data_IF_356371328029
#
_entry.id   IF_356371328029
#
_cell.length_a   1.000
_cell.length_b   1.000
_cell.length_c   1.000
_cell.angle_alpha   90.00
_cell.angle_beta   90.00
_cell.angle_gamma   90.00
#
_symmetry.space_group_name_H-M   'P 1'
#
loop_
_entity.id
_entity.type
_entity.pdbx_description
1 polymer ?
#
# COMPACT_ATOMS: atom_id res chain seq x y z
N UNK A 1 -2.26 -29.25 6.00
CA UNK A 1 -2.91 -28.14 6.08
C UNK A 1 -3.98 -28.15 6.41
N UNK A 2 -5.28 -28.71 6.58
CA UNK A 2 -6.22 -29.04 7.16
C UNK A 2 -5.89 -29.28 8.55
N UNK A 3 -5.27 -29.80 9.39
CA UNK A 3 -4.85 -30.09 10.64
C UNK A 3 -4.77 -29.11 11.24
N UNK A 4 -4.03 -27.71 10.70
CA UNK A 4 -3.62 -26.32 11.11
C UNK A 4 -4.83 -25.60 11.03
N UNK A 5 -5.21 -25.72 9.74
CA UNK A 5 -6.27 -24.70 9.49
C UNK A 5 -7.99 -25.05 10.95
N UNK A 6 -7.91 -26.48 11.07
CA UNK A 6 -8.60 -26.69 12.23
C UNK A 6 -8.41 -25.92 13.91
N UNK A 7 -6.99 -25.39 13.89
CA UNK A 7 -6.94 -24.93 15.60
C UNK A 7 -6.47 -23.30 15.57
N UNK A 8 -6.78 -22.80 13.60
CA UNK A 8 -6.32 -21.77 13.61
C UNK A 8 -7.82 -20.55 13.47
N UNK A 9 -7.36 -19.42 14.46
CA UNK A 9 -8.29 -18.08 14.39
C UNK A 9 -8.02 -17.38 13.34
N UNK A 10 -6.72 -17.58 12.89
CA UNK A 10 -6.70 -16.65 11.60
C UNK A 10 -5.27 -16.90 10.69
N UNK A 11 -5.28 -16.48 9.41
CA UNK A 11 -4.67 -16.83 8.17
C UNK A 11 -3.49 -15.77 8.13
N UNK A 12 -2.50 -15.81 7.91
CA UNK A 12 -1.48 -14.39 7.89
C UNK A 12 -0.76 -15.07 6.30
N UNK A 13 -1.32 -14.56 5.20
CA UNK A 13 -1.01 -14.90 4.31
C UNK A 13 0.26 -13.83 3.05
N UNK A 14 1.71 -14.19 2.70
CA UNK A 14 2.73 -13.81 2.15
C UNK A 14 3.02 -14.32 0.95
N UNK A 15 2.18 -15.00 0.33
CA UNK A 15 3.06 -16.19 -0.65
C UNK A 15 2.67 -15.72 -2.10
N UNK A 16 2.11 -16.60 -2.63
CA UNK A 16 1.44 -16.01 -3.89
C UNK A 16 -0.09 -15.90 -4.30
N UNK A 17 0.02 -15.66 -5.61
CA UNK A 17 -1.62 -15.60 -6.02
C UNK A 17 -2.35 -16.78 -5.78
N UNK A 18 -2.37 -17.95 -6.49
CA UNK A 18 -2.24 -18.91 -6.57
C UNK A 18 -2.63 -19.65 -5.01
N UNK A 19 -1.74 -19.38 -4.39
CA UNK A 19 -2.01 -20.14 -3.30
C UNK A 19 -3.07 -18.99 -2.10
N UNK A 20 -3.13 -17.91 -1.85
CA UNK A 20 -4.15 -16.80 -2.00
C UNK A 20 -4.96 -17.41 -1.95
N UNK A 21 -5.74 -17.22 -3.45
CA UNK A 21 -7.09 -18.07 -3.33
C UNK A 21 -7.13 -19.07 -3.29
N UNK A 22 -6.40 -20.19 -2.82
CA UNK A 22 -6.67 -21.61 -2.10
C UNK A 22 -7.07 -21.31 -0.78
N UNK A 23 -6.38 -20.97 0.20
CA UNK A 23 -6.05 -20.10 1.66
C UNK A 23 -7.77 -19.04 2.09
N UNK A 24 -8.26 -18.24 0.89
CA UNK A 24 -8.99 -17.23 1.01
C UNK A 24 -10.54 -18.57 0.28
N UNK A 25 -10.78 -19.37 0.22
CA UNK A 25 -11.45 -20.60 0.40
C UNK A 25 -11.92 -21.36 1.16
N UNK A 26 -10.38 -21.40 1.91
CA UNK A 26 -10.61 -22.43 2.95
C UNK A 26 -11.14 -21.66 4.15
N UNK A 27 -10.74 -20.60 4.11
CA UNK A 27 -10.80 -19.62 5.22
C UNK A 27 -12.24 -18.78 5.32
N UNK A 28 -13.33 -18.88 3.87
CA UNK A 28 -14.15 -19.13 3.80
C UNK A 28 -15.66 -20.16 4.07
N UNK A 29 -14.84 -21.19 3.92
CA UNK A 29 -15.61 -22.92 4.22
C UNK A 29 -15.37 -22.90 5.79
N UNK A 30 -14.57 -21.78 7.02
CA UNK A 30 -14.38 -22.54 7.94
C UNK A 30 -14.82 -20.94 8.78
N UNK A 31 -14.80 -19.52 7.93
CA UNK A 31 -15.18 -18.66 9.03
C UNK A 31 -14.05 -17.82 9.63
N UNK A 32 -12.84 -17.94 9.03
CA UNK A 32 -11.72 -17.57 9.48
C UNK A 32 -11.54 -16.00 9.08
N UNK A 33 -10.88 -16.02 9.75
CA UNK A 33 -9.60 -14.32 9.14
C UNK A 33 -8.76 -14.51 8.51
N UNK A 34 -8.73 -14.32 7.32
CA UNK A 34 -7.26 -14.40 6.21
C UNK A 34 -7.05 -12.85 6.32
N UNK A 35 -5.78 -12.34 6.47
CA UNK A 35 -4.87 -11.08 6.59
C UNK A 35 -3.60 -11.89 4.82
N UNK A 36 -4.20 -10.95 4.08
CA UNK A 36 -3.87 -11.24 2.43
C UNK A 36 -2.86 -10.02 2.39
N UNK A 37 -1.57 -10.20 2.32
CA UNK A 37 0.06 -9.06 2.14
C UNK A 37 0.55 -9.71 0.47
N UNK A 38 -0.07 -11.01 -0.19
CA UNK A 38 -0.02 -11.15 -1.41
C UNK A 38 -0.09 -10.51 -2.59
N UNK A 39 0.85 -10.07 -3.55
CA UNK A 39 1.01 -8.48 -4.15
C UNK A 39 0.71 -9.80 -5.67
N UNK A 40 0.06 -8.57 -6.54
CA UNK A 40 0.33 -9.31 -8.30
C UNK A 40 -0.54 -10.06 -8.47
N UNK A 41 -1.71 -10.26 -7.52
CA UNK A 41 -3.42 -11.14 -8.07
C UNK A 41 -3.67 -10.47 -9.45
N UNK A 42 -3.81 -11.31 -10.23
CA UNK A 42 -5.19 -10.73 -10.97
C UNK A 42 -6.04 -10.58 -10.80
N UNK A 43 -7.25 -10.00 -11.96
CA UNK A 43 -8.30 -9.85 -11.91
C UNK A 43 -9.26 -10.55 -11.54
N UNK A 44 -9.25 -11.62 -12.39
CA UNK A 44 -9.80 -13.13 -12.31
C UNK A 44 -9.75 -13.48 -10.72
N UNK A 45 -8.06 -13.39 -9.70
CA UNK A 45 -7.87 -13.79 -8.58
C UNK A 45 -8.38 -12.79 -7.73
N UNK A 46 -8.49 -11.37 -7.79
CA UNK A 46 -8.85 -10.67 -7.05
C UNK A 46 -10.51 -10.61 -6.63
N UNK A 47 -11.59 -11.53 -7.71
CA UNK A 47 -12.84 -11.25 -7.76
C UNK A 47 -13.25 -12.78 -6.99
N UNK A 48 -12.19 -14.03 -7.20
CA UNK A 48 -12.10 -14.82 -6.29
C UNK A 48 -12.27 -14.51 -4.91
N UNK A 49 -11.11 -13.90 -4.44
CA UNK A 49 -10.99 -13.03 -3.53
C UNK A 49 -11.85 -12.49 -2.45
N UNK A 50 -12.61 -11.50 -3.52
CA UNK A 50 -14.03 -10.96 -3.06
C UNK A 50 -14.67 -12.10 -3.14
N UNK A 51 -15.26 -12.75 -3.56
CA UNK A 51 -16.18 -13.75 -3.58
C UNK A 51 -15.66 -14.34 -2.41
N UNK A 52 -14.65 -14.86 -1.66
CA UNK A 52 -14.37 -15.69 -0.49
C UNK A 52 -14.63 -15.01 0.47
N UNK A 53 -14.96 -13.85 0.81
CA UNK A 53 -15.44 -12.71 1.65
C UNK A 53 -16.73 -12.67 1.77
N UNK A 54 -17.33 -12.39 0.39
CA UNK A 54 -18.67 -13.13 0.68
C UNK A 54 -19.30 -13.87 0.95
N UNK A 55 -18.70 -15.12 0.65
CA UNK A 55 -19.31 -16.60 1.15
C UNK A 55 -18.71 -16.55 2.83
N UNK A 56 -18.15 -16.07 3.85
CA UNK A 56 -18.27 -15.97 5.11
C UNK A 56 -16.73 -15.84 5.86
N UNK A 57 -15.61 -15.31 4.86
CA UNK A 57 -14.18 -15.15 5.01
C UNK A 57 -14.24 -13.28 5.42
N UNK A 58 -13.52 -13.16 7.31
CA UNK A 58 -12.85 -12.04 6.54
C UNK A 58 -11.72 -11.82 6.34
N UNK A 59 -11.73 -11.16 5.45
CA UNK A 59 -10.88 -10.19 4.50
C UNK A 59 -9.91 -9.05 4.73
N UNK A 60 -8.51 -9.31 5.48
CA UNK A 60 -7.95 -7.76 5.06
C UNK A 60 -6.87 -7.88 4.35
N UNK A 61 -6.79 -7.01 2.55
CA UNK A 61 -6.13 -7.10 1.66
C UNK A 61 -5.56 -6.30 1.66
N UNK A 62 -4.07 -5.71 1.48
CA UNK A 62 -3.61 -4.97 1.58
C UNK A 62 -2.27 -5.11 0.92
N UNK A 63 -1.83 -3.88 -0.05
CA UNK A 63 -0.47 -4.14 -0.85
C UNK A 63 0.26 -3.42 0.34
N UNK A 64 -0.12 -3.54 1.15
CA UNK A 64 1.26 -2.78 2.46
C UNK A 64 0.41 -2.76 3.97
N UNK A 65 0.91 -3.35 4.79
CA UNK A 65 0.84 -3.60 6.17
C UNK A 65 1.43 -2.58 7.05
N UNK A 66 2.48 -2.07 6.90
CA UNK A 66 2.55 -0.81 7.49
C UNK A 66 2.15 0.23 7.80
N UNK A 67 1.52 0.26 8.94
CA UNK A 67 0.05 1.13 9.37
C UNK A 67 1.03 2.98 9.54
N UNK A 68 1.82 3.02 9.44
CA UNK A 68 2.57 4.83 9.03
C UNK A 68 2.60 4.61 7.63
N UNK A 69 2.76 3.87 6.70
CA UNK A 69 2.57 4.32 5.19
C UNK A 69 0.80 4.51 4.76
N UNK A 70 0.28 2.92 5.49
CA UNK A 70 -1.45 3.53 5.26
C UNK A 70 -1.89 4.65 5.48
N UNK A 71 -1.82 5.04 6.60
CA UNK A 71 -1.78 6.93 7.26
C UNK A 71 -0.98 7.76 6.42
N UNK A 72 -0.01 7.82 5.97
CA UNK A 72 0.62 8.60 5.35
C UNK A 72 0.32 9.10 3.73
N UNK A 73 -0.77 7.62 3.16
CA UNK A 73 -1.29 7.37 1.84
C UNK A 73 -2.73 8.51 1.73
N UNK A 74 -2.91 8.48 3.31
CA UNK A 74 -4.34 9.08 2.91
C UNK A 74 -3.81 10.54 3.18
N UNK A 75 -3.02 10.77 4.35
CA UNK A 75 -2.27 12.11 4.37
C UNK A 75 -2.32 12.84 3.13
N UNK A 76 -1.39 12.05 2.20
CA UNK A 76 -0.66 12.37 0.93
C UNK A 76 -2.35 13.25 -0.11
N UNK A 77 -2.86 11.70 -0.09
CA UNK A 77 -4.27 12.22 -0.72
C UNK A 77 -5.06 13.16 -0.64
N UNK A 78 -5.57 13.59 0.89
CA UNK A 78 -6.00 14.74 1.08
C UNK A 78 -4.67 16.14 0.89
N UNK A 79 -4.15 16.08 1.27
CA UNK A 79 -2.98 16.76 1.10
C UNK A 79 -2.83 17.75 -0.40
N UNK A 80 -2.90 16.34 -1.23
CA UNK A 80 -2.88 16.77 -2.84
C UNK A 80 -4.42 17.03 -3.53
N UNK A 81 -5.43 17.11 -3.03
CA UNK A 81 -6.71 17.42 -3.31
C UNK A 81 -7.30 18.55 -2.61
N UNK A 82 -6.41 19.05 -1.28
CA UNK A 82 -6.35 20.67 -1.14
C UNK A 82 -5.14 21.31 -2.23
N UNK A 83 -3.96 21.06 -1.58
CA UNK A 83 -3.19 21.89 -2.54
C UNK A 83 -2.99 21.55 -4.35
N UNK A 84 -4.30 21.88 -5.14
CA UNK A 84 -4.01 21.20 -6.19
C UNK A 84 -3.21 22.23 -6.89
N UNK A 85 -2.45 23.48 -6.87
CA UNK A 85 -1.27 23.87 -7.81
C UNK A 85 0.10 23.85 -7.16
N UNK A 86 -0.01 22.66 -6.28
CA UNK A 86 1.67 22.57 -5.50
C UNK A 86 2.02 21.17 -6.54
N UNK A 87 3.43 21.44 -6.85
CA UNK A 87 4.07 20.32 -7.74
C UNK A 87 4.16 19.28 -6.40
N UNK A 88 4.11 18.06 -7.07
CA UNK A 88 3.95 16.87 -6.18
C UNK A 88 5.78 16.31 -6.81
N UNK A 89 5.99 15.78 -5.56
CA UNK A 89 7.69 14.61 -6.03
C UNK A 89 7.64 13.78 -5.34
N UNK A 90 7.83 12.66 -5.24
CA UNK A 90 8.42 11.33 -4.53
C UNK A 90 9.48 10.71 -4.22
N UNK A 91 10.13 11.10 -3.32
CA UNK A 91 11.41 10.87 -3.19
C UNK A 91 11.10 9.33 -2.17
N UNK A 92 12.17 8.22 -2.74
CA UNK A 92 12.19 6.83 -1.59
C UNK A 92 13.86 6.38 -1.90
N UNK A 93 13.94 5.71 -0.49
CA UNK A 93 15.74 5.73 -0.20
C UNK A 93 15.35 3.98 -0.19
N UNK A 94 16.25 3.15 -0.59
CA UNK A 94 15.97 2.06 0.01
C UNK A 94 17.92 1.54 0.51
N UNK A 95 18.03 0.07 0.56
CA UNK A 95 19.57 -0.63 0.46
C UNK A 95 19.47 -0.74 -0.41
N UNK A 96 20.94 -0.72 -0.99
CA UNK A 96 21.59 -1.05 -2.44
C UNK A 96 21.73 -2.31 -3.13
N UNK A 97 20.84 -3.33 -2.37
CA UNK A 97 20.35 -4.38 -3.03
C UNK A 97 18.74 -4.56 -3.56
N UNK A 98 18.28 -3.32 -3.29
CA UNK A 98 16.90 -3.49 -3.64
C UNK A 98 16.89 -3.45 -5.24
N UNK A 99 16.00 -4.11 -6.31
CA UNK A 99 16.22 -4.41 -7.45
C UNK A 99 15.15 -3.49 -8.74
N UNK A 100 13.91 -3.44 -7.60
CA UNK A 100 13.21 -2.37 -8.16
C UNK A 100 13.19 -1.07 -8.05
N UNK A 101 12.78 0.01 -8.91
CA UNK A 101 12.78 1.53 -8.66
C UNK A 101 11.82 1.62 -9.71
N UNK A 102 10.78 2.99 -9.07
CA UNK A 102 10.43 3.13 -7.73
C UNK A 102 9.94 1.75 -7.25
N UNK A 103 10.09 2.14 -5.71
CA UNK A 103 9.79 0.58 -4.64
C UNK A 103 7.85 1.05 -5.10
N UNK A 104 7.48 -0.50 -4.41
CA UNK A 104 6.12 -0.36 -4.70
C UNK A 104 5.12 0.50 -3.44
N UNK A 105 6.20 1.21 -2.42
CA UNK A 105 5.21 2.18 -1.61
C UNK A 105 5.86 3.55 -2.18
N UNK A 106 6.57 3.72 -2.71
CA UNK A 106 6.25 4.81 -3.17
C UNK A 106 5.78 4.82 -4.66
N UNK A 107 4.78 4.22 -5.60
CA UNK A 107 4.13 4.26 -5.99
C UNK A 107 2.68 3.96 -5.81
N UNK A 108 2.56 3.37 -4.36
CA UNK A 108 1.45 3.67 -3.69
C UNK A 108 1.07 5.04 -3.10
N UNK A 109 2.32 5.44 -3.04
CA UNK A 109 2.38 7.33 -2.46
C UNK A 109 2.00 8.30 -3.99
N UNK A 110 2.49 7.74 -4.69
CA UNK A 110 2.08 8.04 -6.18
C UNK A 110 0.83 8.59 -6.45
N UNK A 111 0.14 7.20 -6.33
CA UNK A 111 -1.40 6.75 -6.57
C UNK A 111 -2.17 7.66 -5.41
N UNK A 112 -1.92 7.81 -4.31
CA UNK A 112 -2.99 8.47 -3.42
C UNK A 112 -2.61 9.67 -4.03
N UNK A 113 -1.70 10.53 -4.36
CA UNK A 113 -1.14 11.84 -4.76
C UNK A 113 -2.17 12.16 -6.17
N UNK A 114 -2.49 10.91 -6.91
CA UNK A 114 -2.73 11.21 -7.99
C UNK A 114 -4.46 10.89 -7.71
N UNK A 115 -4.97 10.21 -7.00
CA UNK A 115 -6.44 9.82 -6.85
C UNK A 115 -7.10 11.82 -5.84
N UNK A 116 -5.87 11.84 -5.21
CA UNK A 116 -6.27 13.31 -4.35
C UNK A 116 -6.26 14.05 -5.57
N UNK A 117 -6.06 14.08 -7.37
CA UNK A 117 -5.88 15.26 -8.26
C UNK A 117 -6.82 15.11 -9.05
N UNK A 118 -7.37 13.95 -9.18
CA UNK A 118 -8.45 13.17 -10.35
C UNK A 118 -7.84 12.86 -11.18
N UNK A 119 -6.62 12.08 -10.90
CA UNK A 119 -5.77 12.08 -12.18
C UNK A 119 -5.57 10.29 -12.10
N UNK A 120 -5.05 10.11 -13.14
CA UNK A 120 -4.72 8.90 -13.11
C UNK A 120 -2.93 8.67 -13.10
N UNK A 121 -2.12 8.33 -12.42
CA UNK A 121 -0.71 7.75 -12.25
C UNK A 121 -0.09 7.90 -13.24
N UNK A 122 -0.53 6.87 -14.30
CA UNK A 122 0.18 6.77 -15.45
C UNK A 122 0.43 7.84 -16.40
N UNK A 123 -0.44 8.53 -16.51
CA UNK A 123 -0.34 9.74 -17.70
C UNK A 123 0.24 10.45 -17.24
N UNK A 124 0.53 10.66 -15.57
CA UNK A 124 1.33 12.50 -15.15
C UNK A 124 2.58 11.54 -14.22
N UNK A 125 2.56 10.55 -14.21
CA UNK A 125 4.25 10.35 -13.86
C UNK A 125 5.68 10.13 -14.48
N UNK A 126 6.37 11.04 -13.80
CA UNK A 126 7.94 11.51 -14.65
C UNK A 126 8.81 10.59 -13.23
N UNK A 127 8.97 9.58 -14.07
CA UNK A 127 10.41 8.72 -12.90
C UNK A 127 11.77 8.89 -13.01
N UNK A 128 12.43 9.88 -14.30
CA UNK A 128 13.50 10.28 -14.05
C UNK A 128 13.33 11.76 -14.58
N UNK A 129 14.84 12.34 -14.58
CA UNK A 129 15.10 13.34 -15.29
C UNK A 129 16.77 13.65 -15.15
N UNK A 130 16.88 13.58 -16.52
CA UNK A 130 18.35 13.94 -17.04
C UNK A 130 18.77 14.66 -17.64
N UNK A 131 20.18 15.26 -17.34
CA UNK A 131 20.19 16.42 -18.87
C UNK A 131 19.51 17.44 -18.91
N UNK A 132 19.38 18.15 -19.99
CA UNK A 132 18.50 19.47 -19.99
C UNK A 132 16.97 18.80 -20.18
N UNK A 133 16.00 18.70 -19.39
CA UNK A 133 14.70 18.41 -19.62
C UNK A 133 13.48 19.25 -19.71
N UNK A 134 13.88 20.68 -19.61
CA UNK A 134 13.16 21.78 -19.50
C UNK A 134 12.55 22.21 -18.44
N UNK A 135 11.62 22.84 -18.25
CA UNK A 135 10.76 23.23 -16.66
C UNK A 135 9.67 22.21 -16.47
N UNK A 136 9.97 22.20 -15.51
CA UNK A 136 8.75 20.85 -15.31
C UNK A 136 7.28 21.01 -15.44
N UNK A 137 7.11 20.22 -16.46
CA UNK A 137 5.16 19.91 -16.85
C UNK A 137 4.70 20.20 -15.60
N UNK A 138 3.67 21.26 -15.68
CA UNK A 138 2.72 21.54 -14.46
C UNK A 138 1.63 20.27 -14.14
N UNK A 139 1.10 19.77 -13.01
CA UNK A 139 0.41 18.82 -12.79
C UNK A 139 0.78 17.63 -12.72
N UNK A 140 1.99 16.57 -13.49
CA UNK A 140 3.22 15.68 -13.10
C UNK A 140 3.25 15.66 -11.96
N UNK A 141 3.10 14.31 -11.84
CA UNK A 141 3.94 13.89 -10.62
C UNK A 141 4.97 13.18 -10.76
N UNK A 142 6.63 13.71 -10.21
CA UNK A 142 7.85 13.32 -10.05
C UNK A 142 8.10 11.66 -8.58
N UNK A 143 9.12 10.89 -9.10
CA UNK A 143 9.90 10.29 -8.63
C UNK A 143 11.60 10.27 -8.79
N UNK A 144 11.64 10.48 -7.87
CA UNK A 144 13.21 9.97 -7.28
C UNK A 144 13.47 8.97 -6.50
N UNK A 145 14.47 7.98 -6.96
CA UNK A 145 14.79 7.02 -6.49
C UNK A 145 16.20 6.70 -5.92
N UNK A 146 16.36 6.59 -4.56
CA UNK A 146 17.80 6.81 -3.97
C UNK A 146 18.49 5.38 -3.45
N UNK A 147 19.68 4.53 -3.66
CA UNK A 147 19.72 3.20 -3.02
C UNK A 147 21.31 3.54 -2.68
N UNK A 148 21.63 2.95 -1.15
CA UNK A 148 22.62 3.21 -0.16
C UNK A 148 22.18 2.50 0.81
N UNK A 149 23.35 1.63 1.58
CA UNK A 149 23.85 1.01 2.38
C UNK A 149 22.81 -0.28 2.87
N UNK A 150 22.18 0.18 4.52
CA UNK A 150 21.29 -0.90 4.59
C UNK A 150 19.89 -0.04 5.06
N UNK A 151 19.16 0.85 4.31
CA UNK A 151 18.47 1.74 4.48
C UNK A 151 16.67 1.00 4.31
N UNK A 152 16.08 0.62 5.51
CA UNK A 152 14.74 -0.71 5.19
C UNK A 152 14.14 0.54 3.82
N UNK A 153 13.71 1.86 4.66
CA UNK A 153 12.96 2.16 3.45
C UNK A 153 12.57 3.37 4.12
N UNK A 154 12.77 4.59 3.31
CA UNK A 154 12.77 5.80 3.56
C UNK A 154 11.45 6.42 2.53
N UNK A 155 10.47 7.10 2.63
CA UNK A 155 9.76 7.94 1.60
C UNK A 155 8.98 9.20 2.24
N UNK A 156 9.03 10.25 1.30
CA UNK A 156 8.95 11.66 1.24
C UNK A 156 7.79 12.31 0.13
N UNK A 157 7.25 12.39 0.69
CA UNK A 157 5.82 13.07 -0.82
C UNK A 157 6.34 14.88 -0.14
N UNK A 158 6.56 15.48 -1.19
CA UNK A 158 7.12 16.86 -1.13
C UNK A 158 5.85 17.59 -1.94
N UNK A 159 5.11 18.45 -1.21
CA UNK A 159 4.14 19.31 -1.72
C UNK A 159 4.86 20.74 -2.17
N UNK A 160 5.01 21.39 -3.22
CA UNK A 160 5.82 22.91 -3.46
C UNK A 160 5.25 23.81 -4.21
N UNK A 161 5.00 24.35 -3.48
CA UNK A 161 4.21 25.53 -3.74
C UNK A 161 5.33 26.82 -4.50
N UNK A 162 4.82 28.19 -4.46
CA UNK A 162 5.50 29.07 -4.87
C UNK A 162 6.60 29.92 -3.46
N UNK A 163 6.12 29.72 -2.50
CA UNK A 163 6.86 30.23 -1.54
C UNK A 163 7.12 29.48 -0.09
N UNK A 164 6.31 28.29 -0.25
CA UNK A 164 6.55 26.82 1.13
C UNK A 164 6.95 26.31 0.08
N UNK A 165 6.86 24.72 0.91
CA UNK A 165 7.00 23.46 0.83
C UNK A 165 6.40 22.64 2.25
N UNK A 166 5.35 21.68 1.77
CA UNK A 166 5.12 20.48 3.05
C UNK A 166 6.15 18.94 2.74
N UNK A 167 6.26 18.93 3.53
CA UNK A 167 6.92 17.29 3.48
C UNK A 167 6.43 16.47 4.07
N UNK A 168 5.73 15.08 3.63
CA UNK A 168 5.16 13.93 4.40
C UNK A 168 5.86 12.98 4.35
N UNK A 169 6.75 12.53 5.20
CA UNK A 169 7.69 11.32 5.29
C UNK A 169 7.47 10.47 6.43
N UNK A 170 7.75 8.97 6.01
CA UNK A 170 7.75 7.56 6.95
C UNK A 170 9.23 7.27 6.97
N UNK A 171 9.70 6.43 7.74
CA UNK A 171 10.52 6.10 7.76
C UNK A 171 10.81 4.47 8.39
N UNK A 172 10.91 3.79 7.87
CA UNK A 172 11.10 2.34 8.32
C UNK A 172 12.45 1.55 8.70
N UNK A 173 12.22 1.97 10.35
CA UNK A 173 13.41 1.33 11.14
C UNK A 173 13.62 0.19 11.61
N UNK A 174 13.05 -0.48 10.86
CA UNK A 174 12.92 -2.31 11.09
C UNK A 174 11.71 -3.08 10.21
N UNK A 175 11.94 -4.47 9.59
CA UNK A 175 10.83 -4.96 8.92
C UNK A 175 9.38 -5.04 9.76
N UNK A 176 10.02 -5.50 10.73
CA UNK A 176 8.89 -6.17 11.73
C UNK A 176 7.52 -5.43 11.79
N UNK A 177 7.69 -3.75 11.42
CA UNK A 177 6.40 -3.04 11.02
C UNK A 177 5.26 -3.48 9.89
N UNK A 178 5.72 -4.27 9.28
CA UNK A 178 5.02 -4.87 8.45
C UNK A 178 3.73 -6.52 8.95
N UNK A 179 5.09 -7.14 10.38
CA UNK A 179 3.96 -7.82 10.60
C UNK A 179 3.58 -7.80 11.54
N UNK A 180 3.51 -6.79 12.66
CA UNK A 180 2.99 -6.10 13.76
C UNK A 180 1.43 -5.66 13.14
N UNK A 181 1.73 -5.01 11.66
CA UNK A 181 0.72 -4.62 10.82
C UNK A 181 -0.36 -5.30 10.82
N UNK A 182 0.34 -6.85 10.48
CA UNK A 182 -0.55 -8.06 9.45
C UNK A 182 -1.27 -8.63 11.02
N UNK A 183 -0.72 -8.60 12.40
CA UNK A 183 -1.13 -8.99 13.53
C UNK A 183 -2.46 -8.03 13.75
N UNK A 184 -2.11 -7.00 13.64
CA UNK A 184 -3.28 -5.59 14.22
C UNK A 184 -4.28 -6.16 13.61
N UNK A 185 -4.13 -6.25 11.96
CA UNK A 185 -5.64 -6.63 11.20
C UNK A 185 -6.36 -7.72 11.59
N UNK A 186 -5.45 -8.71 12.20
CA UNK A 186 -6.22 -9.71 12.10
C UNK A 186 -6.86 -9.45 13.23
N UNK A 187 -6.36 -8.99 14.70
CA UNK A 187 -6.82 -8.77 15.73
C UNK A 187 -8.15 -7.79 15.44
N UNK A 188 -8.20 -6.73 14.24
CA UNK A 188 -9.31 -6.00 14.58
C UNK A 188 -10.42 -6.76 13.43
N UNK A 189 -10.19 -7.46 12.76
CA UNK A 189 -10.99 -8.00 11.62
C UNK A 189 -11.87 -9.48 12.16
N UNK A 190 -11.27 -9.74 13.22
CA UNK A 190 -11.75 -10.66 14.14
C UNK A 190 -13.36 -10.49 14.42
N UNK A 191 -13.44 -9.50 15.01
CA UNK A 191 -14.76 -8.80 15.96
C UNK A 191 -15.63 -7.76 13.90
N UNK A 192 -14.86 -7.96 12.89
CA UNK A 192 -15.90 -7.56 12.06
C UNK A 192 -16.81 -8.66 11.59
N UNK A 193 -18.11 -8.18 10.22
CA UNK A 193 -18.89 -8.96 10.01
C UNK A 193 -17.99 -9.73 9.02
N UNK A 194 -17.84 -10.87 8.33
CA UNK A 194 -17.89 -11.11 6.85
C UNK A 194 -18.01 -10.02 5.97
N UNK A 195 -16.57 -10.10 5.22
CA UNK A 195 -16.47 -8.97 4.09
C UNK A 195 -14.85 -8.67 3.81
N UNK A 196 -14.70 -7.69 2.61
CA UNK A 196 -13.13 -7.33 2.21
C UNK A 196 -12.86 -6.39 3.00
N UNK A 197 -12.12 -5.79 3.32
CA UNK A 197 -11.21 -4.71 3.60
C UNK A 197 -9.79 -4.50 3.64
N UNK A 198 -9.42 -3.31 4.21
CA UNK A 198 -7.70 -3.00 3.69
C UNK A 198 -7.29 -2.70 5.21
N UNK A 199 -6.38 -2.27 4.83
CA UNK A 199 -5.40 -1.60 6.11
C UNK A 199 -6.11 0.00 6.72
N UNK A 200 -6.91 0.71 5.40
CA UNK A 200 -7.19 1.96 5.58
C UNK A 200 -8.84 1.54 6.51
N UNK A 201 -9.75 0.64 6.75
CA UNK A 201 -10.55 -0.19 7.20
C UNK A 201 -10.21 0.00 8.45
N UNK A 202 -9.31 -0.81 8.86
CA UNK A 202 -8.42 -1.47 10.34
C UNK A 202 -7.84 0.04 11.02
N UNK A 203 -7.31 0.92 10.28
CA UNK A 203 -6.90 2.45 10.92
C UNK A 203 -8.33 3.27 10.89
N UNK A 204 -9.54 2.90 10.52
CA UNK A 204 -10.41 3.90 10.59
C UNK A 204 -10.40 5.07 9.45
N UNK A 205 -9.96 4.97 8.07
CA UNK A 205 -9.32 6.54 7.57
C UNK A 205 -10.07 6.71 6.16
N UNK A 206 -11.21 5.54 6.27
CA UNK A 206 -12.41 5.27 5.46
C UNK A 206 -13.21 6.60 5.86
N UNK A 207 -14.11 7.62 5.27
CA UNK A 207 -15.03 8.33 5.67
C UNK A 207 -15.94 7.23 4.77
#
# INVERSE_FOLDING_TARGET
TEALLAKADAIIDFTAPAATVALARRAAQKGLVNIIGTTGCSEAEDAAIAASAANGARIVKSGNFSMGVVLLASLVRKAAAALADYDIEVLEMHHNRKVDAPSGTALLLGNAAAEGRGIALKDKAVYAREGHTGAREAGTIGFAALRGGTVVGDHTVMLAGPSERIELTHRAEDRSLFAQGAVRAALWARDQAPGLYDMADVLGLKE
#
